data_IF_252200202773
#
_entry.id   IF_252200202773
#
_cell.length_a   1.000
_cell.length_b   1.000
_cell.length_c   1.000
_cell.angle_alpha   90.00
_cell.angle_beta   90.00
_cell.angle_gamma   90.00
#
_symmetry.space_group_name_H-M   'P 1'
#
loop_
_entity.id
_entity.type
_entity.pdbx_description
1 polymer ?
#
# COMPACT_ATOMS: atom_id res chain seq x y z
N UNK A 1 24.47 -8.62 5.96
CA UNK A 1 23.18 -8.00 6.48
C UNK A 1 21.79 -8.02 5.74
N UNK A 2 20.45 -8.75 6.55
CA UNK A 2 19.43 -9.26 5.34
C UNK A 2 18.63 -7.35 5.79
N UNK A 3 18.18 -7.40 4.31
CA UNK A 3 17.13 -5.97 4.40
C UNK A 3 15.59 -7.15 4.60
N UNK A 4 15.13 -6.02 5.51
CA UNK A 4 14.01 -6.87 5.83
C UNK A 4 12.53 -5.59 5.16
N UNK A 5 12.59 -5.56 4.50
CA UNK A 5 11.57 -4.18 3.45
C UNK A 5 10.41 -5.27 3.05
N UNK A 6 9.11 -4.47 2.73
CA UNK A 6 7.73 -5.07 2.23
C UNK A 6 7.55 -4.70 1.17
N UNK A 7 7.25 -4.94 0.21
CA UNK A 7 6.74 -4.60 -1.13
C UNK A 7 5.46 -4.58 -1.26
N UNK A 8 4.84 -3.85 -1.41
CA UNK A 8 3.20 -3.35 -1.61
C UNK A 8 2.84 -2.63 -3.10
N UNK A 9 2.24 -3.40 -3.86
CA UNK A 9 1.40 -3.17 -5.28
C UNK A 9 0.22 -2.53 -4.44
N UNK A 10 -0.50 -0.78 -4.53
CA UNK A 10 -1.05 -0.08 -4.66
C UNK A 10 -1.48 0.32 -6.13
N UNK A 11 -3.02 -0.33 -6.00
CA UNK A 11 -4.08 0.01 -7.22
C UNK A 11 -4.93 0.62 -6.69
N UNK A 12 -5.32 1.97 -7.35
CA UNK A 12 -6.09 3.38 -7.48
C UNK A 12 -6.59 3.57 -8.70
N UNK A 13 -8.16 3.45 -8.77
CA UNK A 13 -9.02 3.74 -9.20
C UNK A 13 -9.89 4.96 -9.00
N UNK A 14 -9.92 5.78 -9.93
CA UNK A 14 -10.53 7.39 -10.19
C UNK A 14 -10.76 7.61 -10.82
N UNK A 15 -11.56 8.91 -11.20
CA UNK A 15 -12.89 9.66 -12.41
C UNK A 15 -11.88 9.55 -12.97
N UNK A 16 -10.54 9.74 -13.62
CA UNK A 16 -9.61 10.09 -14.40
C UNK A 16 -8.69 8.97 -15.27
N UNK A 17 -9.04 7.58 -14.25
CA UNK A 17 -8.36 6.38 -14.89
C UNK A 17 -7.78 5.28 -13.28
N UNK A 18 -7.08 4.48 -14.07
CA UNK A 18 -6.42 3.56 -13.16
C UNK A 18 -5.10 3.95 -13.14
N UNK A 19 -4.51 3.64 -11.46
CA UNK A 19 -3.56 4.15 -11.48
C UNK A 19 -2.42 3.04 -10.70
N UNK A 20 -1.58 2.36 -10.99
CA UNK A 20 -1.00 1.08 -10.28
C UNK A 20 0.39 1.57 -9.73
N UNK A 21 0.68 1.38 -9.27
CA UNK A 21 2.52 2.07 -8.43
C UNK A 21 2.87 0.80 -7.38
N UNK A 22 4.32 0.77 -6.82
CA UNK A 22 4.87 -0.15 -5.99
C UNK A 22 5.59 0.97 -4.84
N UNK A 23 4.95 0.60 -3.46
CA UNK A 23 5.78 1.24 -2.47
C UNK A 23 6.46 -0.04 -1.91
N UNK A 24 7.75 0.70 -0.95
CA UNK A 24 8.38 -0.33 -0.09
C UNK A 24 8.57 0.37 1.40
N UNK A 25 7.90 -0.50 1.75
CA UNK A 25 7.91 -0.15 3.27
C UNK A 25 8.99 -0.25 4.39
N UNK A 26 10.02 0.43 4.71
CA UNK A 26 11.21 -0.11 5.48
C UNK A 26 11.57 -1.04 6.53
N UNK A 27 10.25 -1.98 6.71
CA UNK A 27 10.29 -3.01 7.67
C UNK A 27 9.14 -4.04 7.30
N UNK A 28 9.61 -4.99 7.46
CA UNK A 28 8.96 -6.69 7.05
C UNK A 28 7.85 -6.56 7.94
N UNK A 29 6.65 -7.07 8.63
CA UNK A 29 5.93 -7.39 9.07
C UNK A 29 6.03 -8.99 9.55
N UNK A 30 6.08 -9.04 10.88
CA UNK A 30 6.27 -10.90 11.16
C UNK A 30 5.03 -11.35 11.64
N UNK A 31 3.63 -10.24 11.50
CA UNK A 31 2.48 -11.13 11.90
C UNK A 31 1.30 -10.13 11.41
N UNK A 32 0.09 -11.08 11.01
CA UNK A 32 -0.86 -10.13 10.64
C UNK A 32 -1.28 -9.15 10.88
N UNK A 33 -0.98 -8.74 12.42
CA UNK A 33 -1.25 -7.73 13.05
C UNK A 33 -0.48 -6.40 12.33
N UNK A 34 0.80 -6.87 11.94
CA UNK A 34 1.92 -5.65 11.50
C UNK A 34 1.94 -5.37 10.07
N UNK A 35 1.17 -6.47 9.42
CA UNK A 35 0.66 -6.44 7.75
C UNK A 35 -0.88 -5.69 8.05
N UNK A 36 -1.58 -5.68 8.87
CA UNK A 36 -2.89 -4.67 8.65
C UNK A 36 -2.81 -3.37 8.84
N UNK A 37 -1.20 -3.34 10.04
CA UNK A 37 -1.00 -1.66 10.76
C UNK A 37 -0.42 -1.18 9.22
N UNK A 38 0.52 -1.98 8.44
CA UNK A 38 1.28 -1.33 7.40
C UNK A 38 0.25 -0.86 6.23
N UNK A 39 -1.10 -1.96 6.07
CA UNK A 39 -1.92 -1.56 5.11
C UNK A 39 -2.61 -0.27 5.66
N UNK A 40 -3.22 -0.11 6.64
CA UNK A 40 -3.65 1.03 7.40
C UNK A 40 -2.75 2.29 6.64
N UNK A 41 -1.27 2.65 7.11
CA UNK A 41 -0.94 3.48 7.08
C UNK A 41 -1.12 3.93 5.04
N UNK A 42 -0.54 3.01 4.65
CA UNK A 42 -0.78 3.17 2.72
C UNK A 42 -2.39 3.48 2.92
N UNK A 43 -3.31 2.94 2.93
CA UNK A 43 -4.57 3.63 2.93
C UNK A 43 -4.53 4.89 3.38
N UNK A 44 -4.61 5.35 4.08
CA UNK A 44 -4.66 6.65 4.48
C UNK A 44 -3.75 7.41 3.73
N UNK A 45 -2.64 6.97 3.16
CA UNK A 45 -1.71 7.52 2.10
C UNK A 45 -2.40 8.02 0.74
N UNK A 46 -3.11 6.89 0.76
CA UNK A 46 -3.69 6.52 -0.72
C UNK A 46 -4.89 8.04 -0.45
N UNK A 47 -6.04 8.47 0.64
CA UNK A 47 -6.70 8.82 0.81
C UNK A 47 -6.15 10.38 0.96
N UNK A 48 -4.94 10.75 1.41
CA UNK A 48 -4.18 11.64 1.26
C UNK A 48 -4.27 12.54 0.04
N UNK A 49 -3.22 11.28 -1.25
CA UNK A 49 -2.84 11.99 -2.23
C UNK A 49 -4.15 11.55 -3.10
N UNK A 50 -4.63 10.83 -3.21
CA UNK A 50 -5.98 10.94 -4.35
C UNK A 50 -7.18 10.57 -3.20
N UNK A 51 -8.02 11.96 -2.86
CA UNK A 51 -9.56 11.94 -2.25
C UNK A 51 -10.29 11.68 -3.08
N UNK A 52 -10.02 11.59 -4.13
CA UNK A 52 -11.30 11.49 -4.94
C UNK A 52 -11.32 10.18 -5.51
N UNK A 53 -10.36 8.85 -4.86
CA UNK A 53 -10.95 8.01 -5.78
C UNK A 53 -11.87 6.91 -5.46
N UNK A 54 -12.31 6.63 -6.29
CA UNK A 54 -12.94 5.27 -6.43
C UNK A 54 -13.29 3.98 -5.69
N UNK A 55 -12.01 3.33 -6.03
CA UNK A 55 -11.54 2.06 -4.90
C UNK A 55 -10.06 1.84 -5.16
N UNK A 56 -9.71 1.30 -4.19
CA UNK A 56 -8.19 0.86 -4.10
C UNK A 56 -8.21 -0.50 -3.70
N UNK A 57 -7.11 -1.08 -4.00
CA UNK A 57 -6.46 -2.03 -3.78
C UNK A 57 -4.78 -1.90 -3.19
N UNK A 58 -4.35 -2.81 -2.21
CA UNK A 58 -3.12 -2.81 -1.71
C UNK A 58 -2.65 -4.16 -1.52
N UNK A 59 -1.66 -4.90 -2.09
CA UNK A 59 -1.45 -6.16 -2.29
C UNK A 59 -0.26 -6.25 -2.00
N UNK A 60 0.38 -6.94 -0.64
CA UNK A 60 1.62 -7.64 0.25
C UNK A 60 2.27 -8.60 -1.13
N UNK A 61 3.35 -8.53 -1.73
CA UNK A 61 4.11 -8.62 -2.91
C UNK A 61 5.09 -9.55 -2.43
N UNK A 62 5.74 -9.57 -0.87
CA UNK A 62 6.87 -10.60 -0.78
C UNK A 62 6.63 -10.64 0.57
#
# INVERSE_FOLDING_TARGET
MQTTTATYQIEVTTDEGYLSFIKVMPTKPKTSKGIKSQNNKLSKWVEKEYPDFLSYHISLLD
#
